data_IF_282680171877
#
_entry.id   IF_282680171877
#
_cell.length_a   1.000
_cell.length_b   1.000
_cell.length_c   1.000
_cell.angle_alpha   90.00
_cell.angle_beta   90.00
_cell.angle_gamma   90.00
#
_symmetry.space_group_name_H-M   'P 1'
#
loop_
_entity.id
_entity.type
_entity.pdbx_description
1 polymer ?
#
# COMPACT_ATOMS: atom_id res chain seq x y z
N UNK A 1 0.80 16.81 -26.64
CA UNK A 1 -0.11 15.65 -26.89
C UNK A 1 0.88 14.07 -26.59
N UNK A 2 0.41 13.37 -25.65
CA UNK A 2 1.00 11.72 -25.90
C UNK A 2 1.12 10.87 -26.81
N UNK A 3 -0.33 11.51 -28.06
CA UNK A 3 0.08 10.62 -29.43
C UNK A 3 0.41 12.00 -30.52
N UNK A 4 0.99 11.18 -31.37
CA UNK A 4 1.07 12.34 -32.68
C UNK A 4 0.23 12.31 -33.81
N UNK A 5 -0.72 11.17 -33.76
CA UNK A 5 -2.39 11.21 -34.15
C UNK A 5 -3.10 10.14 -33.76
N UNK A 6 -4.19 9.91 -33.68
CA UNK A 6 -5.58 9.05 -33.31
C UNK A 6 -5.63 8.20 -34.61
N UNK A 7 -4.95 8.28 -35.78
CA UNK A 7 -5.25 7.15 -36.21
C UNK A 7 -4.55 5.65 -35.82
N UNK A 8 -5.58 4.47 -36.13
CA UNK A 8 -5.92 3.13 -35.25
C UNK A 8 -4.84 1.98 -36.07
N UNK A 9 -3.43 3.24 -35.93
CA UNK A 9 -2.40 1.89 -36.40
C UNK A 9 -1.91 1.05 -35.68
N UNK A 10 -1.22 0.28 -36.05
CA UNK A 10 -1.21 -1.26 -35.00
C UNK A 10 0.09 -0.76 -33.77
N UNK A 11 0.52 0.30 -34.35
CA UNK A 11 1.55 0.93 -33.43
C UNK A 11 0.95 1.85 -32.53
N UNK A 12 -0.23 2.70 -32.69
CA UNK A 12 -0.88 2.67 -31.62
C UNK A 12 -1.70 2.19 -30.69
N UNK A 13 -2.09 1.22 -31.43
CA UNK A 13 -2.29 -0.22 -30.32
C UNK A 13 -1.23 -0.79 -29.41
N UNK A 14 -0.73 -0.89 -29.78
CA UNK A 14 0.68 -1.62 -29.61
C UNK A 14 1.03 -0.63 -27.96
N UNK A 15 1.56 0.72 -28.33
CA UNK A 15 1.29 1.63 -27.24
C UNK A 15 0.49 1.87 -26.17
N UNK A 16 -1.27 1.79 -26.68
CA UNK A 16 -1.85 1.98 -25.35
C UNK A 16 -2.11 0.22 -24.87
N UNK A 17 -1.76 -1.04 -25.59
CA UNK A 17 -1.90 -2.30 -24.42
C UNK A 17 -0.73 -2.53 -23.60
N UNK A 18 0.82 -1.71 -24.11
CA UNK A 18 1.90 -1.42 -23.39
C UNK A 18 1.67 -0.65 -21.90
N UNK A 19 0.38 0.78 -22.14
CA UNK A 19 -0.13 1.57 -21.10
C UNK A 19 -0.90 0.34 -20.68
N UNK A 20 -1.54 -0.46 -20.62
CA UNK A 20 -2.78 -1.53 -20.06
C UNK A 20 -2.02 -2.32 -18.94
N UNK A 21 -1.11 -3.16 -19.58
CA UNK A 21 -0.08 -4.31 -18.98
C UNK A 21 0.66 -3.48 -17.63
N UNK A 22 1.19 -1.95 -18.46
CA UNK A 22 1.93 -1.16 -17.03
C UNK A 22 1.23 -0.98 -15.79
N UNK A 23 0.15 -0.68 -16.39
CA UNK A 23 -1.04 -0.05 -15.19
C UNK A 23 -1.69 -1.50 -14.36
N UNK A 24 -1.62 -2.23 -14.58
CA UNK A 24 -2.06 -3.66 -13.74
C UNK A 24 -0.74 -4.24 -12.83
N UNK A 25 0.53 -3.91 -13.88
CA UNK A 25 1.57 -4.67 -13.00
C UNK A 25 1.67 -3.48 -12.20
N UNK A 26 1.44 -2.27 -11.90
CA UNK A 26 1.72 -1.40 -10.68
C UNK A 26 0.56 -1.24 -10.03
N UNK A 27 -0.91 -1.77 -10.58
CA UNK A 27 -2.10 -1.96 -9.04
C UNK A 27 -1.18 -3.41 -8.57
N UNK A 28 -0.76 -4.54 -9.69
CA UNK A 28 -0.16 -6.26 -8.65
C UNK A 28 0.88 -5.18 -7.61
N UNK A 29 1.72 -4.12 -7.37
CA UNK A 29 2.55 -3.90 -6.88
C UNK A 29 2.48 -3.30 -5.78
N UNK A 30 1.19 -2.08 -5.92
CA UNK A 30 0.28 -1.25 -4.70
C UNK A 30 -0.22 -2.09 -3.49
N UNK A 31 -0.89 -3.06 -4.53
CA UNK A 31 -1.70 -4.45 -3.25
C UNK A 31 -0.38 -5.65 -2.35
N UNK A 32 -0.05 -5.75 -3.01
CA UNK A 32 1.97 -6.71 -2.55
C UNK A 32 1.95 -5.71 -1.43
N UNK A 33 2.50 -4.13 -1.94
CA UNK A 33 3.06 -3.64 -0.86
C UNK A 33 1.64 -3.26 0.08
N UNK A 34 0.84 -2.90 0.13
CA UNK A 34 -0.46 -2.82 1.13
C UNK A 34 -0.43 -3.81 1.78
N UNK A 35 -0.33 -5.09 1.63
CA UNK A 35 -0.29 -6.50 2.59
C UNK A 35 0.94 -6.66 3.35
N UNK A 36 1.81 -5.95 2.96
CA UNK A 36 3.24 -5.70 3.47
C UNK A 36 3.14 -5.06 4.64
N UNK A 37 2.49 -3.73 4.58
CA UNK A 37 2.30 -2.64 5.32
C UNK A 37 1.24 -3.16 6.67
N UNK A 38 0.49 -3.82 6.15
CA UNK A 38 -0.34 -4.56 7.12
C UNK A 38 0.53 -5.47 8.23
N UNK A 39 1.07 -6.61 7.40
CA UNK A 39 1.85 -7.12 8.42
C UNK A 39 3.18 -6.59 9.20
N UNK A 40 3.28 -5.57 8.38
CA UNK A 40 4.70 -4.66 9.09
C UNK A 40 3.92 -3.84 10.59
N UNK A 41 2.34 -3.61 10.39
CA UNK A 41 1.70 -2.59 11.62
C UNK A 41 1.40 -3.74 12.84
N UNK A 42 1.06 -5.06 12.29
CA UNK A 42 1.31 -5.72 13.56
C UNK A 42 2.45 -6.38 13.57
N UNK A 43 3.84 -6.51 13.49
CA UNK A 43 4.61 -6.67 13.89
C UNK A 43 4.59 -5.61 15.00
N UNK A 44 4.75 -4.53 14.33
CA UNK A 44 5.09 -3.13 15.34
C UNK A 44 3.80 -3.21 16.97
N UNK A 45 2.92 -3.63 16.46
CA UNK A 45 2.24 -4.02 17.64
C UNK A 45 2.44 -4.85 18.87
N UNK A 46 2.65 -6.40 18.00
CA UNK A 46 3.58 -7.10 18.45
C UNK A 46 4.76 -6.51 19.47
N UNK A 47 5.64 -6.10 18.91
CA UNK A 47 6.51 -5.45 19.65
C UNK A 47 6.60 -4.14 20.35
N UNK A 48 5.43 -3.42 20.29
CA UNK A 48 5.06 -2.33 21.51
C UNK A 48 4.85 -3.24 22.86
N UNK A 49 3.89 -3.99 22.30
CA UNK A 49 2.89 -4.86 23.90
C UNK A 49 4.56 -6.12 24.26
N UNK A 50 5.13 -6.33 23.44
CA UNK A 50 6.66 -6.75 24.22
C UNK A 50 7.53 -5.80 24.53
N UNK A 51 7.49 -4.82 24.66
CA UNK A 51 8.54 -3.82 25.48
C UNK A 51 7.72 -3.77 26.25
N UNK A 52 6.48 -2.82 26.35
CA UNK A 52 5.88 -2.35 27.78
C UNK A 52 5.59 -3.95 28.33
N UNK A 53 5.66 -4.71 28.29
CA UNK A 53 5.27 -5.92 28.94
C UNK A 53 6.34 -5.98 30.17
N UNK A 54 7.76 -6.42 29.52
CA UNK A 54 8.99 -6.15 29.68
C UNK A 54 9.71 -5.09 30.57
N UNK A 55 9.17 -3.82 30.33
CA UNK A 55 9.35 -2.88 30.97
C UNK A 55 8.54 -2.83 32.61
N UNK A 56 6.95 -3.72 32.01
CA UNK A 56 6.25 -3.86 33.49
C UNK A 56 6.78 -4.47 34.53
N UNK A 57 7.63 -5.56 33.78
CA UNK A 57 8.49 -6.97 34.36
C UNK A 57 9.36 -6.27 35.13
N UNK A 58 10.43 -5.39 35.02
CA UNK A 58 11.21 -5.18 35.55
C UNK A 58 11.15 -3.70 36.28
N UNK A 59 10.19 -3.25 36.41
CA UNK A 59 9.20 -2.33 37.94
C UNK A 59 8.56 -3.21 39.09
N UNK A 60 8.08 -4.18 38.47
CA UNK A 60 7.34 -5.29 39.40
C UNK A 60 8.36 -5.81 40.06
N UNK A 61 9.52 -5.98 39.43
CA UNK A 61 11.02 -6.71 40.18
C UNK A 61 11.64 -5.27 40.78
N UNK A 62 11.51 -4.68 40.48
CA UNK A 62 12.28 -3.15 41.34
C UNK A 62 11.30 -3.34 42.75
N UNK A 63 10.69 -4.02 43.14
CA UNK A 63 9.42 -3.69 44.31
C UNK A 63 9.05 -2.14 44.05
N UNK A 64 9.66 -2.16 46.30
CA UNK A 64 9.07 -0.26 46.79
C UNK A 64 10.38 0.34 46.02
N UNK A 65 9.71 1.54 46.65
CA UNK A 65 10.61 2.83 46.35
C UNK A 65 11.92 2.51 47.33
N UNK A 66 13.41 2.59 46.77
CA UNK A 66 14.20 2.50 47.78
C UNK A 66 15.09 1.31 48.32
N UNK A 67 14.35 -0.12 47.67
CA UNK A 67 14.35 -0.92 48.30
C UNK A 67 16.16 -1.54 48.25
N UNK A 68 16.38 -2.23 49.16
CA UNK A 68 17.81 -2.16 49.42
C UNK A 68 18.74 -3.52 48.35
N UNK A 69 18.18 -4.07 48.02
CA UNK A 69 18.10 -5.31 47.46
C UNK A 69 18.39 -4.97 45.84
N UNK A 70 17.56 -4.44 45.62
CA UNK A 70 16.88 -3.54 43.93
C UNK A 70 18.22 -2.86 43.70
N UNK A 71 18.38 -1.97 44.54
CA UNK A 71 19.35 -1.13 44.62
C UNK A 71 20.91 -1.37 44.40
N UNK A 72 21.06 -2.33 45.42
CA UNK A 72 22.36 -3.42 44.86
C UNK A 72 22.55 -4.22 43.82
N UNK A 73 21.31 -4.60 43.02
CA UNK A 73 21.60 -4.97 41.60
C UNK A 73 21.29 -3.83 40.86
N UNK A 74 21.73 -2.85 40.83
CA UNK A 74 21.56 -1.70 40.12
C UNK A 74 20.40 -1.47 39.38
N UNK A 75 19.38 -1.27 40.17
CA UNK A 75 18.15 -0.71 40.42
C UNK A 75 18.16 0.57 39.42
N UNK A 76 19.05 1.54 38.98
CA UNK A 76 19.43 2.72 38.38
C UNK A 76 18.85 2.57 36.96
N UNK A 77 19.76 1.43 36.80
CA UNK A 77 20.05 1.06 35.33
C UNK A 77 18.84 0.21 34.79
N UNK A 78 18.34 -0.62 35.90
CA UNK A 78 17.46 -1.36 35.44
C UNK A 78 15.86 -0.33 35.45
N UNK A 79 15.77 0.55 35.69
CA UNK A 79 14.77 1.86 35.74
C UNK A 79 15.08 2.56 34.25
N UNK A 80 16.11 2.54 34.05
CA UNK A 80 16.87 3.49 32.23
C UNK A 80 16.32 2.60 31.43
N UNK A 81 16.43 1.14 31.87
CA UNK A 81 15.68 0.15 30.67
C UNK A 81 14.32 0.06 30.32
N UNK A 82 13.83 -0.23 31.70
CA UNK A 82 12.46 0.13 31.43
C UNK A 82 11.89 1.70 31.23
N UNK A 83 12.64 2.89 30.90
CA UNK A 83 12.48 4.02 30.50
C UNK A 83 12.42 4.08 28.58
N UNK A 84 13.86 3.64 28.43
CA UNK A 84 13.58 3.25 27.07
C UNK A 84 12.62 2.67 26.22
N UNK A 85 12.93 1.05 26.86
CA UNK A 85 11.56 0.69 26.08
C UNK A 85 10.20 0.99 26.07
N UNK A 86 9.71 1.98 26.76
CA UNK A 86 8.52 2.38 26.58
C UNK A 86 8.89 3.85 25.54
N UNK A 87 9.74 4.72 25.61
CA UNK A 87 10.20 5.73 24.62
C UNK A 87 10.36 4.50 23.03
N UNK A 88 10.57 3.49 23.45
CA UNK A 88 10.86 2.81 21.93
C UNK A 88 8.90 2.42 21.30
N UNK A 89 8.65 1.81 22.27
CA UNK A 89 7.40 1.30 22.40
C UNK A 89 6.89 2.82 21.72
N UNK A 90 6.67 4.14 22.57
CA UNK A 90 6.16 4.94 21.38
C UNK A 90 6.38 5.44 20.31
N UNK A 91 7.52 5.45 19.43
CA UNK A 91 8.25 5.40 18.15
C UNK A 91 7.13 4.27 17.37
N UNK A 92 6.93 2.89 17.74
CA UNK A 92 6.44 2.34 17.30
C UNK A 92 4.92 2.47 16.74
N UNK A 93 4.46 3.13 18.06
CA UNK A 93 2.97 3.53 17.84
C UNK A 93 2.66 4.54 16.72
N UNK A 94 3.93 5.81 16.88
CA UNK A 94 3.66 6.82 15.64
C UNK A 94 4.10 6.41 14.82
N UNK A 95 5.33 5.30 14.14
CA UNK A 95 5.46 4.60 12.99
C UNK A 95 4.12 3.78 12.60
N UNK A 96 3.44 3.41 13.49
CA UNK A 96 2.15 2.42 13.05
C UNK A 96 1.39 3.33 12.61
N UNK A 97 0.53 4.19 13.22
CA UNK A 97 -0.28 5.83 12.99
C UNK A 97 0.68 6.13 11.39
N UNK A 98 1.82 6.46 10.82
CA UNK A 98 2.23 6.77 9.80
C UNK A 98 1.93 5.79 8.62
N UNK A 99 2.26 4.52 9.06
CA UNK A 99 2.04 3.65 8.36
C UNK A 99 0.57 3.37 7.26
N UNK A 100 -0.16 3.20 8.54
CA UNK A 100 -1.92 3.67 8.65
C UNK A 100 -2.45 4.68 7.79
N UNK A 101 -2.04 5.83 8.36
CA UNK A 101 -3.02 7.34 7.75
C UNK A 101 -2.30 7.53 6.65
N UNK A 102 -0.50 7.84 6.91
CA UNK A 102 -0.14 8.79 5.68
C UNK A 102 0.07 7.89 4.25
N UNK A 103 0.82 6.23 4.64
CA UNK A 103 1.11 5.62 3.46
C UNK A 103 -0.21 4.73 2.78
N UNK A 104 -0.69 3.92 3.79
CA UNK A 104 -1.89 3.13 3.27
C UNK A 104 -3.22 3.62 2.55
N UNK A 105 -3.43 4.96 3.35
CA UNK A 105 -4.52 5.96 2.60
C UNK A 105 -4.30 6.39 1.52
N UNK A 106 -2.84 6.78 1.02
CA UNK A 106 -2.99 7.81 -0.09
C UNK A 106 -2.44 6.56 -1.18
N UNK A 107 -2.33 5.61 -0.52
CA UNK A 107 -2.11 4.44 -1.28
C UNK A 107 -3.21 3.41 -1.92
N UNK A 108 -4.54 3.31 -1.31
CA UNK A 108 -5.90 2.88 -1.44
C UNK A 108 -6.06 4.25 -2.18
N UNK A 109 -6.48 4.92 -1.96
CA UNK A 109 -6.72 6.55 -2.56
C UNK A 109 -6.45 6.19 -4.17
N UNK A 110 -5.17 5.96 -4.49
CA UNK A 110 -4.71 5.75 -5.01
C UNK A 110 -4.88 4.44 -6.93
N UNK A 111 -4.96 3.11 -5.92
CA UNK A 111 -5.59 2.62 -6.36
C UNK A 111 -7.02 1.94 -6.57
N UNK A 112 -7.90 2.89 -5.43
CA UNK A 112 -9.21 2.34 -5.42
C UNK A 112 -10.32 3.37 -6.51
N UNK A 113 -9.32 4.06 -6.41
CA UNK A 113 -9.83 5.46 -7.49
C UNK A 113 -9.10 5.53 -9.25
N UNK A 114 -8.21 6.02 -9.01
CA UNK A 114 -7.49 6.63 -10.09
C UNK A 114 -7.36 4.85 -10.92
N UNK A 115 -6.69 3.92 -10.54
CA UNK A 115 -6.52 2.19 -11.68
C UNK A 115 -7.78 2.53 -11.23
N UNK A 116 -9.33 2.28 -10.74
CA UNK A 116 -10.47 1.45 -10.83
C UNK A 116 -10.83 2.74 -11.98
N UNK A 117 -11.00 3.81 -12.05
CA UNK A 117 -11.10 4.68 -12.96
C UNK A 117 -10.71 4.29 -14.58
N UNK A 118 -9.18 4.14 -14.31
CA UNK A 118 -8.14 3.43 -15.84
C UNK A 118 -8.99 2.92 -16.00
N UNK A 119 -9.38 1.31 -15.13
CA UNK A 119 -10.22 0.28 -15.85
C UNK A 119 -11.27 0.37 -16.63
N UNK A 120 -12.01 1.26 -15.76
CA UNK A 120 -13.65 1.05 -16.74
C UNK A 120 -13.56 2.32 -17.56
N UNK A 121 -12.85 3.27 -17.74
CA UNK A 121 -12.02 3.88 -19.27
C UNK A 121 -11.94 2.76 -20.41
N UNK A 122 -10.93 2.08 -19.76
CA UNK A 122 -10.51 0.74 -20.74
C UNK A 122 -11.53 -0.03 -21.02
N UNK A 123 -12.85 -0.84 -20.42
CA UNK A 123 -13.85 -1.44 -20.83
C UNK A 123 -14.51 -0.36 -21.56
N UNK A 124 -14.52 0.86 -21.47
CA UNK A 124 -15.52 1.32 -22.31
C UNK A 124 -14.47 1.51 -23.81
N UNK A 125 -13.09 1.88 -24.01
CA UNK A 125 -12.48 1.96 -25.16
C UNK A 125 -12.79 0.63 -25.45
N UNK A 126 -12.86 -0.47 -25.29
CA UNK A 126 -12.77 -1.84 -25.98
C UNK A 126 -13.67 -1.82 -26.38
N UNK A 127 -15.33 -1.32 -25.70
CA UNK A 127 -16.22 -1.41 -26.20
C UNK A 127 -16.44 -0.89 -27.47
N UNK A 128 -15.91 0.74 -27.26
CA UNK A 128 -15.79 1.52 -28.76
C UNK A 128 -15.24 1.22 -29.84
N UNK A 129 -13.95 0.17 -29.77
CA UNK A 129 -13.40 -0.37 -30.68
C UNK A 129 -13.87 -1.53 -31.38
N UNK A 130 -14.70 -2.76 -30.47
CA UNK A 130 -15.39 -3.56 -31.07
C UNK A 130 -16.31 -2.87 -31.91
N UNK A 131 -17.04 -1.87 -31.56
CA UNK A 131 -18.57 -1.35 -32.24
C UNK A 131 -17.97 -0.37 -33.69
N UNK A 132 -16.67 0.23 -33.35
CA UNK A 132 -15.93 1.00 -34.41
C UNK A 132 -15.70 -0.28 -35.42
N UNK A 133 -14.82 -1.10 -35.45
CA UNK A 133 -14.29 -2.32 -35.91
C UNK A 133 -15.68 -3.00 -37.07
N UNK A 134 -17.01 -3.07 -35.87
CA UNK A 134 -18.09 -3.85 -36.59
C UNK A 134 -18.72 -2.65 -37.90
N UNK A 135 -18.74 -1.92 -37.48
CA UNK A 135 -19.22 -0.74 -38.35
C UNK A 135 -18.15 -0.50 -39.74
N UNK A 136 -16.66 -0.61 -39.88
CA UNK A 136 -15.97 -0.29 -40.79
C UNK A 136 -16.30 -1.66 -41.62
N UNK A 137 -16.71 -2.75 -40.77
CA UNK A 137 -16.64 -4.24 -41.58
C UNK A 137 -18.06 -3.84 -42.63
N UNK A 138 -18.90 -3.74 -42.15
CA UNK A 138 -20.35 -3.57 -43.21
C UNK A 138 -20.16 -2.09 -43.90
N UNK A 139 -19.56 -1.06 -44.11
CA UNK A 139 -18.94 0.00 -45.17
C UNK A 139 -17.97 -0.09 -46.02
N UNK A 140 -17.91 -1.66 -45.95
CA UNK A 140 -16.50 -2.36 -47.23
C UNK A 140 -17.64 -3.21 -47.87
N UNK A 141 -18.86 -3.30 -47.29
CA UNK A 141 -19.88 -4.66 -48.36
C UNK A 141 -20.01 -3.61 -49.29
N UNK A 142 -19.64 -4.54 -50.41
CA UNK A 142 -20.18 -3.81 -52.16
C UNK A 142 -21.77 -3.35 -52.25
N UNK A 143 -22.14 -1.84 -52.61
CA UNK A 143 -23.45 -1.63 -52.70
C UNK A 143 -23.76 -2.78 -53.78
N UNK A 144 -23.50 -3.81 -54.59
CA UNK A 144 -23.97 -4.70 -55.72
C UNK A 144 -24.33 -5.90 -54.73
N UNK A 145 -24.87 -6.11 -53.75
CA UNK A 145 -25.12 -7.56 -52.81
C UNK A 145 -26.54 -7.60 -52.10
N UNK A 146 -27.11 -6.23 -52.61
CA UNK A 146 -28.67 -5.75 -51.92
C UNK A 146 -29.56 -5.94 -53.47
#
# INVERSE_FOLDING_TARGET
>A
MFFENLDDTPMFRQQIQCLEESSESLRGRCQKFYKGCRKYTEGLEEGYDGDIAFASALETFGGETNDPDFMALGGPVLTRFANALREIGMFKEVLQSQVEHVLNDRLLQFVNVYLHDLKEARKLFEKASVTHDQVGFYSQIPAQLI
#
